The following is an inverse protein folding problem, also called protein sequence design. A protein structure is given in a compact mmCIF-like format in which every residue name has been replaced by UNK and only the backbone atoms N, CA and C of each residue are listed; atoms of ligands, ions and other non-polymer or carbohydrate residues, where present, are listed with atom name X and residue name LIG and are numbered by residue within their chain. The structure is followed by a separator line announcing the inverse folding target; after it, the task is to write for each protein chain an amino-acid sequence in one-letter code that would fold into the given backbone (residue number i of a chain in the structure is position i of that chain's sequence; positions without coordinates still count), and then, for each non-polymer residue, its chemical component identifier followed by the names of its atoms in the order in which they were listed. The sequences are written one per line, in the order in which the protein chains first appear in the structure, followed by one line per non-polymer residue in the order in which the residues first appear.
data_IF_595417458539
#
_entry.id   IF_595417458539
#
_cell.length_a   1.000
_cell.length_b   1.000
_cell.length_c   1.000
_cell.angle_alpha   90.00
_cell.angle_beta   90.00
_cell.angle_gamma   90.00
#
_symmetry.space_group_name_H-M   'P 1'
#
loop_
_entity.id
_entity.type
_entity.pdbx_description
1 polymer ?
#
# COMPACT_ATOMS: atom_id res chain seq x y z
N UNK A 1 -2.26 21.75 -2.63
CA UNK A 1 -3.63 21.97 -3.19
C UNK A 1 -4.59 21.64 -2.10
N UNK A 2 -5.79 22.65 -2.48
CA UNK A 2 -6.66 22.54 -1.59
C UNK A 2 -7.58 21.34 -1.87
N UNK A 3 -8.52 21.31 -1.18
CA UNK A 3 -9.58 20.11 -1.82
C UNK A 3 -10.49 20.51 -2.73
N UNK A 4 -11.04 21.84 -2.50
CA UNK A 4 -11.36 22.40 -3.84
C UNK A 4 -10.95 22.78 -5.28
N UNK A 5 -9.49 22.62 -5.17
CA UNK A 5 -8.77 22.57 -6.34
C UNK A 5 -8.35 21.36 -7.22
N UNK A 6 -8.27 20.68 -6.41
CA UNK A 6 -8.42 18.87 -6.18
C UNK A 6 -9.57 18.65 -7.33
N UNK A 7 -10.74 18.88 -6.27
CA UNK A 7 -12.19 18.80 -7.04
C UNK A 7 -12.54 19.32 -8.84
N UNK A 8 -12.08 20.77 -8.97
CA UNK A 8 -11.83 20.77 -10.27
C UNK A 8 -10.79 20.75 -11.11
N UNK A 9 -9.74 19.87 -10.99
CA UNK A 9 -8.66 18.96 -11.55
C UNK A 9 -9.16 18.19 -11.99
N UNK A 10 -10.13 17.12 -11.40
CA UNK A 10 -10.51 15.97 -11.72
C UNK A 10 -12.15 15.94 -12.74
N UNK A 11 -12.26 17.13 -12.52
CA UNK A 11 -13.44 17.51 -13.44
C UNK A 11 -12.67 17.95 -14.99
N UNK A 12 -11.57 18.90 -15.03
CA UNK A 12 -11.33 19.43 -15.90
C UNK A 12 -10.26 17.79 -16.63
N UNK A 13 -9.81 17.10 -16.08
CA UNK A 13 -8.96 15.68 -16.45
C UNK A 13 -9.98 14.76 -16.89
N UNK A 14 -11.10 14.74 -16.59
CA UNK A 14 -12.06 13.89 -17.18
C UNK A 14 -12.98 14.82 -18.50
N UNK A 15 -12.70 15.68 -18.84
CA UNK A 15 -13.16 16.32 -19.61
C UNK A 15 -12.21 17.76 -19.98
N UNK A 16 -11.43 18.16 -20.56
CA UNK A 16 -10.16 19.17 -20.65
C UNK A 16 -11.34 20.08 -21.64
N UNK A 17 -12.05 19.72 -21.99
CA UNK A 17 -13.30 21.14 -23.08
C UNK A 17 -14.11 21.70 -22.21
N UNK A 18 -14.22 21.10 -20.83
CA UNK A 18 -15.38 21.62 -19.83
C UNK A 18 -15.30 22.74 -19.22
N UNK A 19 -16.59 23.91 -19.43
CA UNK A 19 -16.15 25.75 -19.73
C UNK A 19 -16.28 25.89 -18.05
N UNK A 20 -15.66 27.13 -17.54
CA UNK A 20 -15.76 27.17 -16.31
C UNK A 20 -16.91 27.88 -15.82
N UNK A 21 -18.01 27.52 -16.45
CA UNK A 21 -19.32 28.08 -16.37
C UNK A 21 -20.33 26.32 -15.86
N UNK A 22 -19.69 25.27 -16.44
CA UNK A 22 -20.17 24.06 -15.91
C UNK A 22 -19.13 23.63 -15.06
N UNK A 23 -18.25 24.15 -14.72
CA UNK A 23 -17.01 23.76 -13.59
C UNK A 23 -18.09 24.40 -12.28
N UNK A 24 -18.20 25.75 -12.25
CA UNK A 24 -18.97 26.01 -11.42
C UNK A 24 -20.45 26.06 -10.98
N UNK A 25 -21.14 25.02 -11.74
CA UNK A 25 -22.17 24.85 -11.68
C UNK A 25 -22.54 23.24 -11.02
N UNK A 26 -20.91 22.98 -11.41
CA UNK A 26 -20.96 21.55 -11.10
C UNK A 26 -20.25 21.51 -9.35
N UNK A 27 -19.21 22.68 -9.26
CA UNK A 27 -18.65 22.94 -7.85
C UNK A 27 -19.83 23.64 -7.12
N UNK A 28 -21.23 24.31 -7.31
CA UNK A 28 -22.35 25.15 -6.46
C UNK A 28 -20.76 26.40 -6.31
N UNK A 29 -20.28 27.11 -7.13
CA UNK A 29 -19.31 28.28 -6.35
C UNK A 29 -19.74 28.74 -7.74
N UNK A 30 -19.29 30.29 -8.06
CA UNK A 30 -19.41 31.69 -8.84
C UNK A 30 -18.27 31.17 -10.00
N UNK A 31 -18.23 31.38 -11.35
CA UNK A 31 -17.33 31.19 -12.21
C UNK A 31 -16.06 31.98 -12.15
N UNK A 32 -16.00 33.39 -11.17
CA UNK A 32 -15.11 33.94 -10.79
C UNK A 32 -14.14 32.85 -9.91
N UNK A 33 -14.84 32.37 -8.67
CA UNK A 33 -14.13 31.67 -7.72
C UNK A 33 -13.14 30.71 -8.33
N UNK A 34 -14.00 30.10 -9.55
CA UNK A 34 -13.54 28.96 -10.52
C UNK A 34 -12.52 29.29 -10.87
N UNK A 35 -11.79 30.96 -11.85
CA UNK A 35 -11.21 31.15 -12.74
C UNK A 35 -9.95 31.55 -11.64
N UNK A 36 -10.36 31.91 -10.10
CA UNK A 36 -9.33 32.18 -9.36
C UNK A 36 -8.91 30.03 -9.23
N UNK A 37 -9.45 29.49 -8.75
CA UNK A 37 -8.78 28.44 -8.59
C UNK A 37 -7.71 27.87 -9.77
N UNK A 38 -8.80 28.07 -11.10
CA UNK A 38 -7.69 27.53 -12.28
C UNK A 38 -6.63 28.37 -11.93
N UNK A 39 -6.47 29.21 -11.83
CA UNK A 39 -5.25 30.48 -11.94
C UNK A 39 -4.25 30.07 -11.16
N UNK A 40 -4.80 29.39 -9.71
CA UNK A 40 -3.45 28.90 -8.88
C UNK A 40 -3.26 27.39 -9.36
N UNK A 41 -4.04 27.06 -10.04
CA UNK A 41 -3.86 25.62 -10.57
C UNK A 41 -2.18 25.75 -11.52
N UNK A 42 -2.54 26.73 -12.49
CA UNK A 42 -2.05 27.27 -13.45
C UNK A 42 -0.94 27.77 -12.55
N UNK A 43 -0.48 28.67 -11.53
CA UNK A 43 0.91 29.00 -11.20
C UNK A 43 1.15 27.74 -10.39
N UNK A 44 0.66 26.70 -10.10
CA UNK A 44 1.14 25.07 -9.55
C UNK A 44 1.45 24.23 -10.67
N UNK A 45 1.87 24.57 -11.70
CA UNK A 45 1.88 24.32 -12.59
C UNK A 45 0.69 22.38 -13.34
N UNK A 46 -0.09 22.70 -12.23
CA UNK A 46 -0.93 21.13 -12.53
C UNK A 46 -1.67 21.43 -13.98
N UNK A 47 -1.95 23.02 -14.95
CA UNK A 47 -2.57 23.66 -16.01
C UNK A 47 -1.50 23.79 -16.76
N UNK A 48 -1.19 23.55 -17.57
CA UNK A 48 -0.32 23.91 -18.72
C UNK A 48 -0.49 25.11 -19.68
N UNK A 49 -2.02 24.88 -20.03
CA UNK A 49 -2.26 25.80 -21.09
C UNK A 49 -3.42 26.42 -21.74
N UNK A 50 -4.07 26.76 -22.85
CA UNK A 50 -5.27 26.97 -22.74
C UNK A 50 -6.21 26.20 -23.65
N UNK A 51 -7.26 25.18 -23.17
CA UNK A 51 -7.51 24.17 -23.48
C UNK A 51 -7.29 23.20 -22.14
N UNK A 52 -7.37 23.67 -21.28
CA UNK A 52 -6.72 22.36 -19.98
C UNK A 52 -6.07 21.10 -20.04
N UNK A 53 -4.81 21.46 -20.43
CA UNK A 53 -3.64 20.49 -20.61
C UNK A 53 -3.14 20.29 -19.36
N UNK A 54 -3.62 19.27 -18.65
CA UNK A 54 -3.65 19.18 -17.46
C UNK A 54 -2.22 18.07 -17.34
N UNK A 55 -1.24 18.34 -16.87
CA UNK A 55 -0.37 18.11 -16.08
C UNK A 55 -0.73 17.29 -14.95
N UNK A 56 -0.26 15.94 -14.56
CA UNK A 56 -0.34 15.37 -13.94
C UNK A 56 0.17 14.89 -13.17
N UNK A 57 0.59 15.42 -11.44
CA UNK A 57 1.80 15.27 -10.75
C UNK A 57 2.05 13.36 -10.97
N UNK A 58 3.30 13.44 -10.60
CA UNK A 58 3.40 11.80 -10.83
C UNK A 58 2.89 11.38 -9.71
N UNK A 59 2.49 10.18 -9.41
CA UNK A 59 1.80 9.18 -8.72
C UNK A 59 2.14 7.98 -8.71
N UNK A 60 1.68 7.41 -7.09
CA UNK A 60 1.34 5.60 -7.08
C UNK A 60 0.11 5.29 -7.10
N UNK A 61 -0.16 4.04 -7.30
CA UNK A 61 -1.38 3.45 -6.78
C UNK A 61 -1.71 2.20 -6.22
N UNK A 62 -2.10 2.23 -4.82
CA UNK A 62 -2.55 0.88 -4.02
C UNK A 62 -3.64 0.26 -4.58
N UNK A 63 -3.55 -0.95 -5.17
CA UNK A 63 -4.63 -1.53 -5.10
C UNK A 63 -4.62 -2.57 -4.05
N UNK A 64 -5.51 -2.48 -3.27
CA UNK A 64 -5.73 -3.40 -2.10
C UNK A 64 -6.80 -3.42 -0.71
N UNK A 65 -6.23 -3.82 0.34
CA UNK A 65 -7.38 -4.42 1.43
C UNK A 65 -7.41 -2.61 2.28
N UNK A 66 -7.98 -2.89 2.68
CA UNK A 66 -8.60 -1.54 3.54
C UNK A 66 -9.11 -2.68 4.70
N UNK A 67 -9.14 -2.58 6.37
CA UNK A 67 -9.71 -3.11 7.15
C UNK A 67 -10.45 -2.11 8.48
N UNK A 68 -11.45 -2.43 9.22
CA UNK A 68 -11.45 -2.04 10.84
C UNK A 68 -10.58 -3.08 11.24
N UNK A 69 -9.44 -3.07 12.41
CA UNK A 69 -8.89 -3.85 13.07
C UNK A 69 -9.74 -3.61 14.84
N UNK A 70 -10.11 -4.80 15.06
CA UNK A 70 -11.06 -4.79 16.71
C UNK A 70 -10.13 -5.79 17.10
N UNK A 71 -9.04 -5.26 18.17
CA UNK A 71 -8.89 -5.89 19.60
C UNK A 71 -9.64 -5.97 20.70
N UNK A 72 -9.39 -7.18 21.41
CA UNK A 72 -10.13 -7.08 22.53
C UNK A 72 -9.01 -7.96 23.53
N UNK A 73 -8.52 -7.23 24.64
CA UNK A 73 -7.18 -7.77 25.17
C UNK A 73 -7.96 -7.41 26.83
N UNK A 74 -8.41 -9.28 27.81
CA UNK A 74 -8.82 -9.49 28.66
C UNK A 74 -7.88 -9.23 29.87
N UNK A 75 -8.46 -8.67 31.01
CA UNK A 75 -7.68 -8.22 31.93
C UNK A 75 -7.29 -9.15 32.62
N UNK A 76 -7.56 -10.77 32.58
CA UNK A 76 -7.06 -11.52 33.15
C UNK A 76 -7.26 -12.72 32.27
N UNK A 77 -7.22 -14.33 32.44
CA UNK A 77 -7.18 -15.72 32.32
C UNK A 77 -8.68 -15.39 31.54
N UNK A 78 -8.71 -15.66 29.96
CA UNK A 78 -9.93 -15.67 29.45
C UNK A 78 -10.96 -17.19 29.53
N UNK A 79 -12.07 -16.72 30.16
CA UNK A 79 -12.99 -17.68 30.67
C UNK A 79 -14.13 -18.16 29.04
N UNK A 80 -13.63 -19.26 28.63
CA UNK A 80 -14.12 -19.89 27.43
C UNK A 80 -15.52 -19.91 27.82
N UNK A 81 -17.19 -19.63 26.76
CA UNK A 81 -18.27 -19.10 27.17
C UNK A 81 -18.83 -18.38 28.41
N UNK A 82 -17.76 -17.26 28.52
CA UNK A 82 -18.30 -16.51 29.51
C UNK A 82 -17.89 -15.19 29.16
N UNK A 83 -18.54 -14.26 29.51
CA UNK A 83 -18.25 -12.36 29.76
C UNK A 83 -16.96 -12.34 30.47
N UNK A 84 -15.68 -11.72 29.45
CA UNK A 84 -14.43 -11.16 30.10
C UNK A 84 -14.28 -9.93 30.20
N UNK A 85 -14.25 -9.23 31.26
CA UNK A 85 -13.83 -7.69 31.67
C UNK A 85 -13.04 -7.08 30.80
N UNK A 86 -12.52 -6.29 30.07
CA UNK A 86 -10.46 -6.61 29.72
C UNK A 86 -10.93 -4.31 28.71
N UNK A 87 -10.49 -4.60 28.10
CA UNK A 87 -10.24 -3.48 26.79
C UNK A 87 -10.03 -3.88 25.39
N UNK A 88 -11.13 -3.16 24.95
CA UNK A 88 -11.44 -2.68 22.96
C UNK A 88 -10.92 -1.87 22.83
N UNK A 89 -10.16 -2.36 21.56
CA UNK A 89 -9.40 -0.95 20.81
C UNK A 89 -10.13 -0.90 18.89
N UNK A 90 -10.23 -0.31 18.84
CA UNK A 90 -10.42 -0.03 17.30
C UNK A 90 -9.61 0.50 16.90
N UNK A 91 -8.36 0.04 15.16
CA UNK A 91 -7.17 1.06 14.38
C UNK A 91 -7.65 0.36 12.97
N UNK A 92 -7.38 1.36 12.40
CA UNK A 92 -7.19 1.27 10.67
C UNK A 92 -6.83 0.26 10.78
N UNK A 93 -6.78 0.05 9.42
CA UNK A 93 -5.74 -1.79 9.01
C UNK A 93 -5.89 -1.53 7.22
N UNK A 94 -5.28 -2.87 7.26
CA UNK A 94 -5.58 -3.58 6.50
C UNK A 94 -4.00 -3.33 5.45
N UNK A 95 -3.26 -4.01 4.94
CA UNK A 95 -1.84 -4.58 4.06
C UNK A 95 -2.11 -3.11 3.48
N UNK A 96 -2.83 -3.37 2.31
CA UNK A 96 -3.05 -1.84 1.14
C UNK A 96 -2.71 -0.77 1.84
N UNK A 97 -4.06 -0.39 2.61
CA UNK A 97 -4.31 0.88 3.43
C UNK A 97 -2.88 1.54 3.92
N UNK A 98 -2.14 0.06 4.89
CA UNK A 98 -1.11 0.95 5.73
C UNK A 98 0.42 1.07 4.87
N UNK A 99 0.25 -0.22 3.41
CA UNK A 99 1.34 0.74 2.33
C UNK A 99 0.90 1.82 1.89
N UNK A 100 -0.22 3.00 1.63
CA UNK A 100 -0.71 3.41 1.26
C UNK A 100 -0.31 5.05 2.08
N UNK A 101 -0.58 4.66 3.58
CA UNK A 101 -0.24 5.75 4.36
C UNK A 101 1.40 5.64 4.82
N UNK A 102 1.78 5.15 4.51
CA UNK A 102 3.67 4.37 4.74
C UNK A 102 3.95 5.61 3.89
N UNK A 103 3.36 5.55 2.28
CA UNK A 103 3.78 6.06 1.18
C UNK A 103 3.53 7.57 1.40
N UNK A 104 2.64 7.95 2.09
CA UNK A 104 1.85 9.57 1.98
C UNK A 104 2.28 9.96 2.70
N UNK A 105 3.30 9.29 3.85
CA UNK A 105 4.36 10.16 4.82
C UNK A 105 5.36 9.95 4.43
N UNK A 106 5.82 9.40 3.39
CA UNK A 106 7.20 9.56 2.85
C UNK A 106 7.01 10.73 1.76
N UNK A 107 6.04 11.09 1.55
CA UNK A 107 5.42 12.54 0.29
C UNK A 107 5.38 12.20 -1.07
N UNK A 108 4.68 10.82 -1.31
CA UNK A 108 4.30 10.44 -2.09
C UNK A 108 3.08 11.08 -2.27
N UNK A 109 2.57 11.37 -3.53
CA UNK A 109 1.10 11.60 -4.14
C UNK A 109 0.49 10.27 -4.39
N UNK A 110 -0.49 9.90 -3.63
CA UNK A 110 -1.07 8.58 -3.12
C UNK A 110 -2.54 8.41 -3.78
N UNK A 111 -2.41 7.29 -5.10
CA UNK A 111 -4.12 7.23 -4.68
C UNK A 111 -4.55 5.52 -4.57
N UNK A 112 -5.48 5.13 -3.76
CA UNK A 112 -5.98 4.12 -3.62
C UNK A 112 -6.95 3.27 -4.11
N UNK A 113 -7.06 2.10 -4.70
CA UNK A 113 -7.97 1.64 -5.36
C UNK A 113 -8.49 0.33 -4.24
N UNK A 114 -9.43 0.36 -3.93
CA UNK A 114 -10.16 -0.20 -3.20
C UNK A 114 -11.40 -0.68 -2.78
N UNK A 115 -12.15 -1.06 -1.94
CA UNK A 115 -14.24 -1.19 -1.98
C UNK A 115 -14.12 -0.93 -0.47
N UNK A 116 -15.20 -0.25 -0.43
CA UNK A 116 -15.93 0.05 1.19
C UNK A 116 -17.22 -0.75 1.13
N UNK A 117 -17.55 -0.49 2.07
CA UNK A 117 -18.88 -0.96 2.52
C UNK A 117 -19.80 0.54 2.63
N UNK A 118 -21.15 -0.03 2.72
CA UNK A 118 -22.05 1.63 3.14
C UNK A 118 -22.31 1.65 4.75
N UNK A 119 -20.76 1.73 5.18
CA UNK A 119 -20.85 1.86 6.80
C UNK A 119 -20.34 2.98 7.57
N UNK A 120 -19.73 2.86 8.72
CA UNK A 120 -19.45 3.89 9.46
C UNK A 120 -17.95 3.50 9.48
N UNK A 121 -17.29 2.43 9.26
CA UNK A 121 -15.82 1.94 9.44
C UNK A 121 -15.50 2.75 7.81
N UNK A 122 -16.04 2.53 6.34
CA UNK A 122 -16.08 3.08 5.66
C UNK A 122 -15.56 5.00 5.75
N UNK A 123 -16.36 5.42 6.36
CA UNK A 123 -16.57 6.96 7.03
C UNK A 123 -15.41 7.18 7.52
N UNK A 124 -14.98 6.58 8.80
CA UNK A 124 -13.79 6.62 9.19
C UNK A 124 -12.34 6.28 8.47
N UNK A 125 -12.17 5.41 7.63
CA UNK A 125 -11.11 5.05 6.58
C UNK A 125 -10.92 6.17 5.86
N UNK A 126 -12.16 6.35 4.52
CA UNK A 126 -12.43 7.62 4.36
C UNK A 126 -11.61 8.85 4.77
N UNK A 127 -12.27 9.57 5.88
CA UNK A 127 -11.63 10.88 6.82
C UNK A 127 -10.28 10.22 6.85
N UNK A 128 -9.83 9.02 7.51
CA UNK A 128 -7.97 9.55 7.27
C UNK A 128 -7.36 9.90 6.38
N UNK A 129 -8.02 8.85 5.14
CA UNK A 129 -7.32 9.24 3.97
C UNK A 129 -7.48 10.67 3.52
N UNK A 130 -8.61 11.37 3.42
CA UNK A 130 -8.67 12.53 3.73
C UNK A 130 -7.31 13.87 4.34
N UNK A 131 -7.20 12.99 5.59
CA UNK A 131 -6.57 14.01 6.12
C UNK A 131 -5.10 13.77 6.26
N UNK A 132 -4.52 12.25 5.29
CA UNK A 132 -2.99 11.92 4.83
C UNK A 132 -3.20 12.36 2.96
N UNK A 133 -3.78 13.22 2.42
CA UNK A 133 -3.82 13.47 1.44
C UNK A 133 -4.12 12.27 0.29
N UNK A 134 -4.38 11.32 0.58
CA UNK A 134 -4.49 9.54 -0.02
C UNK A 134 -6.32 9.83 -1.31
N UNK A 135 -5.94 9.52 -2.20
CA UNK A 135 -7.01 9.92 -3.22
C UNK A 135 -7.41 8.63 -3.13
N UNK A 136 -9.01 8.72 -2.55
CA UNK A 136 -9.93 6.87 -2.72
C UNK A 136 -11.32 7.17 -4.05
N UNK A 137 -11.10 8.32 -4.82
CA UNK A 137 -12.33 9.05 -5.16
C UNK A 137 -12.12 7.44 -6.56
N UNK A 138 -11.79 7.10 -7.08
CA UNK A 138 -11.81 5.04 -7.78
C UNK A 138 -12.24 4.25 -7.13
N UNK A 139 -12.45 4.28 -5.55
CA UNK A 139 -12.76 3.06 -4.91
C UNK A 139 -14.30 3.40 -4.84
N UNK A 140 -14.94 2.22 -5.04
CA UNK A 140 -16.36 2.30 -4.92
C UNK A 140 -16.92 1.96 -4.00
N UNK A 141 -18.18 2.66 -3.13
CA UNK A 141 -18.88 1.99 -2.30
C UNK A 141 -20.04 0.80 -2.36
N UNK A 142 -20.43 -0.28 -1.75
CA UNK A 142 -20.95 -1.25 -1.94
C UNK A 142 -21.94 -0.89 -1.52
N UNK A 143 -23.01 -0.92 -1.98
CA UNK A 143 -24.33 -0.89 -1.30
C UNK A 143 -25.01 -1.59 -0.50
N UNK A 144 -25.25 -1.38 0.96
CA UNK A 144 -25.89 -2.88 1.98
C UNK A 144 -24.51 -3.52 2.43
N UNK A 145 -23.42 -3.19 1.43
CA UNK A 145 -21.72 -4.02 1.44
C UNK A 145 -21.36 -3.57 3.18
N UNK A 146 -20.84 -4.40 3.75
CA UNK A 146 -19.58 -4.30 4.99
C UNK A 146 -18.21 -4.37 4.70
N UNK A 147 -17.57 -3.26 5.30
CA UNK A 147 -16.60 -2.84 5.32
C UNK A 147 -15.53 -3.67 5.86
N UNK A 148 -14.77 -4.29 5.34
CA UNK A 148 -13.84 -5.81 5.72
C UNK A 148 -13.45 -5.07 7.48
N UNK A 149 -13.25 -5.92 8.17
CA UNK A 149 -13.08 -6.18 9.46
C UNK A 149 -12.21 -6.96 10.19
N UNK A 150 -11.04 -7.27 10.86
CA UNK A 150 -10.39 -8.05 11.52
C UNK A 150 -10.64 -8.11 12.96
N UNK A 151 -11.42 -8.75 13.53
CA UNK A 151 -11.42 -9.13 15.38
C UNK A 151 -10.66 -10.05 15.74
N UNK A 152 -9.96 -9.44 16.61
CA UNK A 152 -8.81 -10.88 17.50
C UNK A 152 -8.87 -10.20 19.05
N UNK A 153 -9.02 -11.51 19.98
CA UNK A 153 -9.33 -11.53 20.96
C UNK A 153 -7.31 -12.13 21.74
N UNK A 154 -6.78 -11.70 22.45
CA UNK A 154 -5.89 -11.95 23.04
C UNK A 154 -5.78 -12.82 24.55
N UNK A 155 -4.65 -13.47 24.62
CA UNK A 155 -4.45 -14.02 26.16
C UNK A 155 -4.31 -13.28 27.24
N UNK A 156 -3.93 -13.56 28.50
CA UNK A 156 -3.49 -12.59 29.17
C UNK A 156 -1.89 -12.39 28.90
N UNK A 157 -1.46 -13.27 28.12
CA UNK A 157 0.25 -12.67 27.55
C UNK A 157 0.23 -11.66 26.69
N UNK A 158 -1.36 -11.34 26.02
CA UNK A 158 -1.35 -10.52 24.82
C UNK A 158 -0.74 -11.20 23.00
N UNK A 159 -0.83 -12.44 23.72
CA UNK A 159 -0.67 -13.43 22.43
C UNK A 159 -2.25 -13.85 21.62
N UNK A 160 -2.34 -14.09 20.69
CA UNK A 160 -3.68 -14.10 19.91
C UNK A 160 -4.47 -15.71 20.03
N UNK A 161 -5.41 -15.45 20.90
CA UNK A 161 -6.19 -16.50 21.26
C UNK A 161 -7.42 -17.03 19.94
N UNK A 162 -7.89 -16.13 19.48
CA UNK A 162 -8.61 -16.40 18.41
C UNK A 162 -9.17 -14.90 17.69
N UNK A 163 -8.98 -15.10 16.70
CA UNK A 163 -9.24 -14.70 15.43
C UNK A 163 -10.15 -14.45 14.31
N UNK A 164 -11.24 -13.86 14.31
CA UNK A 164 -12.68 -13.51 12.94
C UNK A 164 -11.78 -12.79 11.71
N UNK A 165 -11.89 -13.04 10.77
CA UNK A 165 -11.63 -12.25 9.19
C UNK A 165 -12.74 -12.11 8.54
N UNK A 166 -13.43 -11.08 8.62
CA UNK A 166 -14.33 -10.57 7.64
C UNK A 166 -14.18 -10.06 6.43
N UNK A 167 -13.48 -10.72 5.20
CA UNK A 167 -12.99 -9.53 4.24
C UNK A 167 -13.66 -9.98 2.83
N UNK A 168 -15.10 -10.52 2.75
CA UNK A 168 -15.67 -11.29 1.89
C UNK A 168 -15.88 -10.12 0.85
N UNK A 169 -16.25 -8.97 1.90
CA UNK A 169 -16.41 -7.22 0.29
C UNK A 169 -15.20 -7.55 -0.92
N UNK A 170 -13.72 -8.15 -0.40
CA UNK A 170 -12.80 -7.85 -1.45
C UNK A 170 -13.33 -8.67 -3.07
N UNK A 171 -14.14 -9.42 -3.00
CA UNK A 171 -15.04 -10.42 -4.15
C UNK A 171 -15.44 -9.12 -5.19
N UNK A 172 -15.76 -7.99 -4.33
CA UNK A 172 -15.92 -7.03 -5.14
C UNK A 172 -15.46 -6.21 -6.35
N UNK A 173 -13.72 -6.76 -5.78
CA UNK A 173 -12.88 -5.91 -6.52
C UNK A 173 -12.41 -7.11 -7.58
N UNK A 174 -13.46 -7.20 -8.81
CA UNK A 174 -13.32 -7.65 -9.78
C UNK A 174 -12.48 -7.39 -11.33
N UNK A 175 -12.39 -8.14 -12.33
CA UNK A 175 -11.37 -7.90 -12.94
C UNK A 175 -12.22 -6.42 -14.37
N UNK A 176 -13.55 -6.68 -13.94
CA UNK A 176 -14.33 -5.53 -14.41
C UNK A 176 -14.84 -4.23 -13.64
N UNK A 177 -14.32 -4.56 -12.60
CA UNK A 177 -14.29 -2.77 -11.42
C UNK A 177 -13.00 -2.49 -11.85
N UNK A 178 -11.39 -3.51 -11.82
CA UNK A 178 -10.33 -2.76 -12.28
C UNK A 178 -10.14 -2.49 -13.48
N UNK A 179 -11.04 -2.41 -14.82
CA UNK A 179 -10.92 -2.54 -16.22
C UNK A 179 -11.15 -1.14 -16.16
N UNK A 180 -12.44 -0.44 -15.40
CA UNK A 180 -12.63 0.72 -15.56
C UNK A 180 -11.55 1.92 -14.66
N UNK A 181 -10.68 1.25 -14.19
CA UNK A 181 -9.40 2.20 -13.93
C UNK A 181 -8.42 1.75 -14.74
N UNK A 182 -8.15 1.40 -15.51
CA UNK A 182 -7.11 1.43 -15.92
C UNK A 182 -6.31 1.78 -16.26
N UNK A 183 -6.84 2.83 -17.10
CA UNK A 183 -6.23 3.97 -17.50
C UNK A 183 -5.52 5.26 -16.25
N UNK A 184 -6.02 5.04 -15.12
CA UNK A 184 -5.48 5.85 -13.88
C UNK A 184 -4.25 4.58 -13.52
N UNK A 185 -4.34 3.59 -13.97
CA UNK A 185 -3.37 2.52 -12.92
C UNK A 185 -2.18 2.26 -14.27
N UNK A 186 -2.36 2.65 -15.14
CA UNK A 186 -1.31 2.97 -16.27
C UNK A 186 -0.69 4.00 -16.40
N UNK A 187 -1.15 4.98 -15.71
CA UNK A 187 -0.25 6.52 -15.62
C UNK A 187 0.42 6.70 -14.20
N UNK A 188 0.44 5.52 -13.25
CA UNK A 188 0.65 5.12 -12.43
C UNK A 188 2.25 5.21 -12.76
N UNK A 189 3.59 6.09 -11.79
CA UNK A 189 4.58 5.56 -11.75
C UNK A 189 5.20 4.25 -11.45
N UNK A 190 3.89 3.91 -10.30
CA UNK A 190 4.31 1.98 -9.77
C UNK A 190 2.81 1.92 -9.48
N UNK A 191 2.33 0.42 -9.80
CA UNK A 191 1.39 0.07 -8.86
C UNK A 191 1.84 -0.96 -8.03
N UNK A 192 0.88 -0.69 -6.60
CA UNK A 192 1.65 -1.88 -5.64
C UNK A 192 0.07 -2.53 -5.31
N UNK A 193 0.14 -3.75 -5.10
CA UNK A 193 -1.05 -4.49 -5.14
C UNK A 193 -0.57 -5.43 -3.59
N UNK A 194 -1.83 -6.10 -3.24
CA UNK A 194 -1.83 -7.09 -1.90
C UNK A 194 -2.13 -8.06 -2.44
N UNK A 195 -2.36 -8.85 -1.78
CA UNK A 195 -3.12 -10.61 -2.19
C UNK A 195 -4.54 -10.32 -1.38
N UNK A 196 -4.81 -9.37 -0.95
CA UNK A 196 -6.26 -9.63 -0.30
C UNK A 196 -6.83 -9.65 -1.34
N UNK A 197 -6.88 -8.90 -2.70
CA UNK A 197 -7.59 -9.02 -3.67
C UNK A 197 -7.73 -10.39 -4.44
N UNK A 198 -9.09 -11.03 -5.26
CA UNK A 198 -9.30 -12.28 -5.88
C UNK A 198 -8.04 -12.28 -6.85
N UNK A 199 -7.60 -13.50 -7.08
CA UNK A 199 -6.87 -14.34 -7.70
C UNK A 199 -6.86 -13.74 -9.25
N UNK A 200 -8.11 -13.91 -9.98
CA UNK A 200 -8.69 -13.68 -11.04
C UNK A 200 -8.35 -11.90 -11.10
N UNK A 201 -8.50 -11.15 -10.48
CA UNK A 201 -7.62 -9.53 -10.30
C UNK A 201 -6.87 -8.95 -10.35
N UNK A 202 -5.60 -9.99 -9.93
CA UNK A 202 -4.52 -10.21 -9.49
C UNK A 202 -3.72 -10.74 -10.95
N UNK A 203 -4.51 -11.37 -11.89
CA UNK A 203 -4.33 -12.06 -12.80
C UNK A 203 -4.42 -10.72 -13.70
N UNK A 204 -5.85 -10.39 -13.88
CA UNK A 204 -5.90 -9.53 -14.65
C UNK A 204 -5.56 -8.17 -15.11
N UNK A 205 -4.44 -7.55 -13.61
CA UNK A 205 -3.79 -6.62 -13.55
C UNK A 205 -2.47 -6.82 -14.07
N UNK A 206 -1.93 -8.20 -13.80
CA UNK A 206 -0.44 -8.63 -14.18
C UNK A 206 -0.45 -8.54 -15.75
N UNK A 207 -1.87 -8.94 -16.86
CA UNK A 207 -2.25 -9.07 -18.15
C UNK A 207 -2.16 -7.69 -18.64
N UNK A 208 -2.98 -6.84 -18.07
CA UNK A 208 -3.42 -5.39 -18.66
C UNK A 208 -2.43 -4.37 -17.87
N UNK A 209 -1.96 -3.92 -16.89
CA UNK A 209 -1.62 -3.27 -16.54
C UNK A 209 0.38 -3.33 -16.70
N UNK A 210 0.41 -2.10 -17.39
CA UNK A 210 1.90 -1.79 -17.90
C UNK A 210 2.54 -0.36 -17.22
N UNK A 211 1.91 -0.11 -16.04
CA UNK A 211 2.92 0.48 -14.98
C UNK A 211 3.48 -1.19 -14.41
N UNK A 212 4.98 -0.38 -13.73
CA UNK A 212 5.59 -1.42 -12.81
C UNK A 212 4.84 -1.89 -11.46
N UNK A 213 4.80 -3.24 -11.67
CA UNK A 213 3.42 -4.01 -10.54
C UNK A 213 4.62 -4.64 -9.44
N UNK A 214 4.28 -3.97 -7.93
CA UNK A 214 4.81 -4.32 -6.89
C UNK A 214 3.55 -5.38 -6.33
N UNK A 215 4.39 -5.94 -5.82
CA UNK A 215 3.22 -7.24 -4.98
C UNK A 215 3.21 -7.78 -3.27
N UNK A 216 3.44 -7.49 -2.51
CA UNK A 216 2.80 -7.69 -0.77
C UNK A 216 2.32 -9.40 -0.73
N UNK A 217 3.10 -10.07 -0.43
CA UNK A 217 2.15 -11.47 -0.42
C UNK A 217 1.14 -11.45 0.34
N UNK A 218 1.34 -10.57 1.33
CA UNK A 218 0.11 -10.53 2.98
C UNK A 218 0.51 -11.49 4.11
N UNK A 219 0.44 -12.74 3.63
CA UNK A 219 0.02 -13.91 4.13
C UNK A 219 0.77 -15.55 3.31
N UNK A 220 1.27 -16.71 3.86
CA UNK A 220 1.60 -17.61 3.26
C UNK A 220 0.13 -18.13 2.42
N UNK A 221 -0.83 -18.38 3.22
CA UNK A 221 -2.48 -18.63 2.08
C UNK A 221 -2.56 -17.88 1.04
N UNK A 222 -2.51 -16.86 1.26
CA UNK A 222 -2.44 -15.19 0.04
C UNK A 222 -1.69 -15.40 -0.75
N UNK A 223 -0.61 -16.06 -0.86
CA UNK A 223 0.84 -15.80 -1.96
C UNK A 223 0.38 -16.64 -2.79
N UNK A 224 -0.06 -17.77 -2.90
CA UNK A 224 -0.42 -18.96 -3.86
C UNK A 224 -1.06 -18.20 -5.22
N UNK A 225 -1.39 -16.88 -4.69
CA UNK A 225 -2.19 -15.99 -5.81
C UNK A 225 -1.29 -15.60 -6.52
N UNK A 226 0.21 -15.40 -6.09
CA UNK A 226 0.98 -14.45 -7.07
C UNK A 226 1.61 -15.30 -8.11
N UNK A 227 2.02 -16.75 -7.69
CA UNK A 227 2.60 -17.99 -8.34
C UNK A 227 2.33 -17.44 -10.20
N UNK A 228 0.69 -17.76 -10.57
CA UNK A 228 0.77 -17.64 -12.16
C UNK A 228 1.23 -15.78 -12.41
N UNK A 229 1.27 -15.04 -11.86
CA UNK A 229 1.87 -13.74 -12.08
C UNK A 229 3.29 -13.33 -12.29
N UNK A 230 4.03 -14.39 -11.81
CA UNK A 230 5.38 -13.91 -10.89
C UNK A 230 6.60 -13.36 -12.13
N UNK A 231 6.17 -13.20 -13.26
CA UNK A 231 7.31 -13.07 -14.56
C UNK A 231 6.10 -11.81 -14.82
N UNK A 232 5.30 -11.20 -14.44
CA UNK A 232 4.72 -9.49 -14.76
C UNK A 232 5.10 -8.93 -13.41
N UNK A 233 5.36 -9.42 -12.63
CA UNK A 233 5.83 -7.94 -11.52
C UNK A 233 7.08 -8.00 -11.87
N UNK A 234 7.19 -6.69 -11.49
CA UNK A 234 8.42 -5.82 -10.94
C UNK A 234 9.43 -6.23 -9.65
N UNK A 235 8.06 -5.83 -8.90
CA UNK A 235 9.13 -6.44 -7.71
C UNK A 235 8.38 -7.06 -7.02
N UNK A 236 8.65 -8.32 -5.98
CA UNK A 236 8.24 -8.98 -4.95
C UNK A 236 8.87 -9.18 -3.76
N UNK A 237 7.91 -8.59 -2.70
CA UNK A 237 8.47 -8.36 -1.10
C UNK A 237 7.94 -9.69 -0.44
N UNK A 238 8.40 -10.67 -0.58
CA UNK A 238 7.88 -11.85 0.63
C UNK A 238 8.91 -12.06 2.12
N UNK A 239 8.27 -12.52 2.82
CA UNK A 239 9.17 -12.56 4.19
C UNK A 239 9.80 -14.20 3.84
N UNK A 240 10.84 -14.48 4.67
CA UNK A 240 11.43 -16.11 4.49
C UNK A 240 10.40 -17.50 3.89
N UNK A 241 9.64 -17.78 4.85
CA UNK A 241 8.20 -18.28 4.29
C UNK A 241 7.37 -18.33 2.90
N UNK A 242 7.41 -17.08 2.94
CA UNK A 242 6.09 -16.52 1.55
C UNK A 242 7.58 -16.98 0.61
N UNK A 243 8.87 -16.71 0.62
CA UNK A 243 9.48 -17.02 -0.43
C UNK A 243 10.12 -18.43 -0.62
N UNK A 244 9.69 -19.24 0.14
CA UNK A 244 10.04 -20.80 0.07
C UNK A 244 8.58 -21.66 -0.31
N UNK A 245 7.91 -20.54 -0.19
CA UNK A 245 6.37 -21.08 -1.02
C UNK A 245 6.21 -20.78 -2.41
N UNK A 246 6.42 -19.78 -2.45
CA UNK A 246 6.52 -19.18 -3.54
C UNK A 246 7.64 -19.79 -4.66
N UNK A 247 9.06 -20.07 -4.44
CA UNK A 247 10.27 -20.75 -4.52
C UNK A 247 10.08 -22.34 -5.12
N UNK A 248 9.14 -22.60 -4.12
CA UNK A 248 9.46 -24.23 -3.66
C UNK A 248 10.76 -24.19 -3.20
N UNK A 249 11.49 -23.60 -2.79
CA UNK A 249 13.29 -23.49 -2.47
C UNK A 249 13.12 -23.60 -0.66
N UNK A 250 13.16 -24.54 0.09
CA UNK A 250 13.35 -24.37 1.48
C UNK A 250 14.58 -23.41 2.05
N UNK A 251 14.43 -22.70 2.94
CA UNK A 251 15.30 -21.63 2.93
C UNK A 251 16.41 -22.00 4.44
N UNK A 252 16.80 -22.82 4.29
CA UNK A 252 17.65 -23.26 5.49
C UNK A 252 19.02 -22.52 6.11
N UNK A 253 20.30 -21.78 5.04
CA UNK A 253 21.10 -21.26 4.70
C UNK A 253 21.35 -20.04 3.80
N UNK A 254 22.31 -19.30 3.97
CA UNK A 254 22.40 -18.64 2.75
C UNK A 254 22.45 -19.26 1.28
N UNK A 255 23.14 -20.51 0.79
CA UNK A 255 23.13 -20.52 -0.41
C UNK A 255 21.74 -21.67 -0.76
N UNK A 256 20.65 -21.55 0.13
CA UNK A 256 19.42 -22.20 -0.18
C UNK A 256 18.67 -21.08 -0.54
N UNK A 257 18.86 -19.41 0.34
CA UNK A 257 18.15 -18.02 0.21
C UNK A 257 18.46 -17.89 -1.06
N UNK A 258 19.88 -17.43 -1.40
CA UNK A 258 20.23 -17.34 -2.93
C UNK A 258 19.78 -18.30 -4.05
N UNK A 259 19.66 -19.30 -3.64
CA UNK A 259 18.24 -20.34 -4.58
C UNK A 259 17.01 -19.95 -4.78
N UNK A 260 16.46 -19.98 -3.67
CA UNK A 260 15.11 -19.51 -3.70
C UNK A 260 14.94 -18.30 -4.43
N UNK A 261 15.88 -17.09 -4.13
CA UNK A 261 15.32 -15.94 -5.19
C UNK A 261 15.84 -16.26 -6.71
N UNK A 262 17.30 -17.04 -6.60
CA UNK A 262 17.35 -16.92 -8.13
C UNK A 262 16.11 -17.72 -8.83
N UNK A 263 15.44 -18.86 -8.30
CA UNK A 263 14.08 -19.44 -8.72
C UNK A 263 13.01 -18.28 -9.03
N UNK A 264 12.91 -17.35 -7.87
CA UNK A 264 11.79 -16.17 -8.32
C UNK A 264 12.26 -15.88 -9.74
N UNK A 265 13.15 -14.85 -9.44
CA UNK A 265 14.14 -14.26 -11.04
C UNK A 265 13.76 -15.00 -11.73
N UNK A 266 14.22 -16.05 -12.29
CA UNK A 266 14.00 -17.23 -13.40
C UNK A 266 12.87 -17.43 -13.72
N UNK A 267 11.53 -17.14 -13.33
CA UNK A 267 10.65 -16.74 -13.49
C UNK A 267 10.07 -15.70 -14.41
N UNK A 268 10.98 -14.75 -14.53
CA UNK A 268 10.78 -13.25 -15.18
C UNK A 268 10.62 -12.48 -14.24
N UNK A 269 10.56 -12.39 -12.97
CA UNK A 269 10.74 -11.41 -11.96
C UNK A 269 11.30 -10.38 -11.87
N UNK A 270 10.99 -8.87 -11.89
CA UNK A 270 12.65 -8.58 -11.85
C UNK A 270 13.36 -8.08 -11.02
N UNK A 271 12.68 -7.86 -9.67
CA UNK A 271 13.67 -7.80 -8.15
C UNK A 271 12.45 -8.19 -6.62
N UNK A 272 13.46 -8.91 -6.23
CA UNK A 272 12.82 -9.39 -4.97
C UNK A 272 13.42 -9.20 -3.32
N UNK A 273 12.60 -8.54 -2.65
CA UNK A 273 13.56 -8.35 -1.58
C UNK A 273 12.68 -9.75 -0.44
N UNK A 274 13.64 -10.57 -0.15
CA UNK A 274 12.87 -11.23 1.05
C UNK A 274 13.53 -10.58 2.57
N UNK A 275 12.13 -10.85 2.92
CA UNK A 275 12.49 -10.07 4.87
C UNK A 275 12.92 -11.43 5.59
N UNK A 276 14.12 -11.04 6.21
CA UNK A 276 14.45 -12.02 6.93
C UNK A 276 14.34 -11.85 8.73
N UNK A 277 13.57 -10.71 8.87
CA UNK A 277 13.17 -10.81 10.40
C UNK A 277 14.26 -9.86 10.90
N UNK A 278 14.69 -10.68 12.07
CA UNK A 278 15.97 -10.43 13.00
C UNK A 278 17.03 -10.82 11.70
N UNK A 279 17.34 -10.88 10.88
CA UNK A 279 18.42 -11.34 9.95
C UNK A 279 18.53 -10.09 9.15
N UNK A 280 17.66 -9.25 9.18
CA UNK A 280 17.16 -8.40 8.06
C UNK A 280 17.06 -8.65 6.86
N UNK A 281 17.17 -8.60 5.35
CA UNK A 281 17.21 -8.78 4.20
C UNK A 281 17.76 -9.32 3.19
N UNK A 282 17.41 -9.38 1.85
CA UNK A 282 18.19 -10.58 1.01
C UNK A 282 17.52 -9.86 -0.39
N UNK A 283 18.07 -9.33 -0.99
CA UNK A 283 17.78 -8.68 -2.18
C UNK A 283 18.27 -9.04 -3.55
N UNK A 284 17.72 -9.16 -4.25
CA UNK A 284 18.16 -9.69 -5.64
C UNK A 284 17.71 -8.95 -7.00
N UNK A 285 18.37 -9.16 -8.15
CA UNK A 285 17.80 -8.26 -9.40
C UNK A 285 18.12 -9.34 -10.65
N UNK A 286 17.12 -9.43 -11.53
CA UNK A 286 17.45 -10.24 -12.78
C UNK A 286 18.92 -9.43 -13.41
N UNK A 287 19.26 -8.34 -13.05
CA UNK A 287 20.87 -8.17 -14.05
C UNK A 287 21.68 -8.73 -12.99
N UNK A 288 21.32 -9.87 -12.22
CA UNK A 288 22.63 -10.75 -11.26
C UNK A 288 23.12 -10.14 -9.89
N UNK A 289 22.34 -8.90 -9.56
CA UNK A 289 22.99 -8.12 -8.05
C UNK A 289 22.18 -8.71 -7.40
N UNK A 290 23.15 -8.90 -6.31
CA UNK A 290 22.76 -9.32 -4.96
C UNK A 290 23.17 -8.69 -3.79
N UNK A 291 22.15 -8.53 -2.76
CA UNK A 291 22.86 -7.79 -1.42
C UNK A 291 22.07 -8.66 -0.26
N UNK A 292 22.85 -8.86 0.45
CA UNK A 292 22.63 -9.07 2.40
C UNK A 292 22.74 -8.30 2.80
N UNK A 293 21.89 -7.43 3.55
CA UNK A 293 21.96 -6.58 4.59
C UNK A 293 21.73 -7.23 5.92
N UNK A 294 22.13 -6.47 7.41
CA UNK A 294 22.08 -7.11 8.17
C UNK A 294 20.89 -5.93 8.72
N UNK A 295 19.91 -6.53 10.19
CA UNK A 295 19.19 -5.68 10.42
C UNK A 295 19.62 -4.22 11.19
N UNK A 296 19.17 -3.33 10.82
CA UNK A 296 19.57 -1.56 11.47
C UNK A 296 19.11 -1.91 12.74
N UNK A 297 19.84 -1.13 13.65
CA UNK A 297 19.55 -0.70 14.89
C UNK A 297 18.11 0.22 15.08
N UNK A 298 17.48 -0.51 16.65
CA UNK A 298 16.04 -0.08 16.59
C UNK A 298 15.34 -0.90 18.24
N UNK A 299 14.61 -0.22 18.61
CA UNK A 299 13.70 -0.94 19.49
C UNK A 299 11.94 -1.26 19.25
N UNK A 300 12.56 -2.67 19.29
CA UNK A 300 11.36 -3.60 19.17
C UNK A 300 10.54 -3.32 20.54
N UNK A 301 9.36 -2.25 19.76
CA UNK A 301 8.27 -1.88 20.32
C UNK A 301 7.05 -2.75 19.68
N UNK A 302 6.82 -2.62 18.37
CA UNK A 302 5.26 -3.52 17.24
C UNK A 302 6.36 -3.72 16.06
N UNK A 303 6.11 -5.24 15.69
CA UNK A 303 6.07 -5.85 14.67
C UNK A 303 5.83 -5.19 13.51
N UNK A 304 4.29 -5.45 13.65
CA UNK A 304 3.01 -4.86 12.64
C UNK A 304 3.12 -3.93 12.14
N UNK A 305 3.10 -4.04 10.56
CA UNK A 305 3.19 -3.18 9.64
C UNK A 305 4.81 -2.57 9.25
N UNK A 306 5.68 -3.32 9.82
CA UNK A 306 6.98 -3.34 9.37
C UNK A 306 7.18 -3.29 8.46
N UNK A 307 6.47 -4.71 7.25
CA UNK A 307 6.33 -5.27 6.50
C UNK A 307 5.90 -4.25 5.16
N UNK A 308 4.60 -3.85 5.52
CA UNK A 308 4.02 -1.96 4.88
C UNK A 308 4.69 -1.10 4.49
N UNK A 309 5.41 -0.60 5.78
CA UNK A 309 6.72 0.42 5.60
C UNK A 309 7.71 -0.08 4.81
N UNK A 310 8.17 -0.80 4.77
CA UNK A 310 9.21 -1.70 3.81
C UNK A 310 8.54 -1.44 2.85
N UNK A 311 7.75 -2.43 2.17
CA UNK A 311 7.26 -1.78 0.73
C UNK A 311 7.06 -0.39 0.26
N UNK A 312 6.61 0.22 1.22
CA UNK A 312 6.20 1.73 1.03
C UNK A 312 7.80 2.21 0.47
N UNK A 313 8.79 2.04 1.36
CA UNK A 313 10.31 2.54 0.98
C UNK A 313 10.86 2.08 0.29
N UNK A 314 10.51 1.14 -0.41
CA UNK A 314 11.11 0.38 -1.67
C UNK A 314 10.39 0.81 -2.73
N UNK A 315 9.12 1.17 -2.77
CA UNK A 315 8.38 1.93 -3.73
C UNK A 315 9.28 3.25 -3.54
N UNK A 316 8.71 3.96 -2.58
CA UNK A 316 9.80 5.33 -2.96
C UNK A 316 11.23 5.46 -3.63
N UNK A 317 12.33 4.59 -2.64
CA UNK A 317 13.47 4.73 -3.23
C UNK A 317 13.07 4.20 -5.17
N UNK A 318 12.47 3.21 -5.30
CA UNK A 318 12.48 2.85 -6.82
C UNK A 318 12.00 3.96 -7.53
N UNK A 319 11.13 5.48 -6.85
CA UNK A 319 11.13 6.72 -7.85
C UNK A 319 11.83 7.40 -8.01
N UNK A 320 13.02 7.68 -6.65
CA UNK A 320 14.34 8.59 -6.50
C UNK A 320 15.26 7.44 -7.33
N UNK A 321 14.80 6.45 -8.21
CA UNK A 321 15.79 5.77 -9.05
C UNK A 321 17.44 5.24 -8.36
N UNK A 322 16.69 4.82 -7.05
CA UNK A 322 18.09 3.83 -6.55
C UNK A 322 18.62 3.11 -6.72
N UNK A 323 19.90 2.43 -6.86
CA UNK A 323 20.03 0.83 -6.75
C UNK A 323 19.59 0.08 -5.45
N UNK A 324 19.71 -1.38 -6.27
CA UNK A 324 19.45 -2.28 -5.73
C UNK A 324 19.70 -1.99 -4.03
N UNK A 325 20.89 -1.72 -3.49
CA UNK A 325 21.40 -1.91 -2.41
C UNK A 325 20.95 -0.97 -1.28
N UNK A 326 20.46 0.50 -1.95
CA UNK A 326 19.99 1.56 -1.28
C UNK A 326 18.46 1.49 -1.27
N UNK A 327 18.04 0.68 -2.29
CA UNK A 327 16.74 0.39 -2.26
C UNK A 327 16.59 -0.14 -1.20
N UNK A 328 17.43 -1.55 -0.88
CA UNK A 328 17.13 -2.59 0.89
C UNK A 328 17.65 -1.87 1.67
N UNK A 329 18.09 -0.74 1.67
CA UNK A 329 18.50 0.37 3.29
C UNK A 329 17.11 0.98 3.07
N UNK A 330 16.98 1.55 2.34
CA UNK A 330 15.21 2.34 2.53
C UNK A 330 14.31 1.27 3.08
N UNK A 331 14.25 0.11 2.88
CA UNK A 331 13.49 -1.18 3.21
C UNK A 331 13.52 -1.22 4.83
N UNK A 332 15.22 -1.18 5.09
CA UNK A 332 15.19 -2.05 6.37
C UNK A 332 14.80 -0.46 7.39
N UNK A 333 15.43 0.55 7.00
CA UNK A 333 15.57 2.34 7.58
C UNK A 333 13.38 2.33 8.29
N UNK A 334 12.92 1.92 6.55
CA UNK A 334 11.09 2.25 7.28
C UNK A 334 11.01 1.22 8.12
N UNK A 335 11.30 0.23 8.03
CA UNK A 335 10.83 -1.16 8.82
C UNK A 335 10.99 -1.48 10.54
N UNK A 336 12.27 -0.54 10.85
CA UNK A 336 12.72 0.00 12.36
C UNK A 336 12.03 1.09 12.95
N UNK A 337 11.94 1.96 11.71
CA UNK A 337 11.12 3.50 12.24
C UNK A 337 9.64 2.78 12.82
N UNK A 338 8.89 1.53 11.83
CA UNK A 338 7.87 1.11 12.10
C UNK A 338 7.70 0.64 13.73
N UNK A 339 8.65 -0.27 13.82
CA UNK A 339 9.37 -1.07 14.94
C UNK A 339 8.99 -0.31 16.14
N UNK A 340 9.64 0.83 16.07
CA UNK A 340 9.85 2.01 17.14
C UNK A 340 8.74 2.41 17.91
N UNK A 341 7.54 2.51 17.05
CA UNK A 341 6.40 2.70 17.21
C UNK A 341 5.28 1.48 18.20
N UNK A 342 4.23 1.81 19.48
CA UNK A 342 3.51 0.77 19.63
C UNK A 342 2.13 0.90 18.98
N UNK A 343 1.79 1.69 17.20
CA UNK A 343 0.94 1.74 16.75
C UNK A 343 1.31 1.10 15.64
N UNK A 344 0.68 0.77 14.67
CA UNK A 344 0.90 -0.24 12.85
C UNK A 344 1.54 0.46 12.32
N UNK A 345 1.48 1.93 12.00
CA UNK A 345 2.26 3.31 11.68
C UNK A 345 2.35 3.93 12.42
N UNK A 346 4.20 3.98 12.34
CA UNK A 346 4.82 5.47 12.92
C UNK A 346 4.86 6.68 12.28
N UNK A 347 3.94 7.99 13.09
CA UNK A 347 3.93 8.76 12.31
C UNK A 347 5.26 9.69 12.21
N UNK A 348 6.08 9.25 13.16
CA UNK A 348 7.32 9.74 12.78
C UNK A 348 8.30 9.25 11.44
N UNK A 349 7.74 8.33 10.69
CA UNK A 349 8.20 7.91 9.29
C UNK A 349 7.90 9.65 8.68
N UNK A 350 8.94 10.33 7.76
CA UNK A 350 9.00 11.12 7.12
C UNK A 350 10.23 10.34 5.63
N UNK A 351 10.38 11.35 4.84
CA UNK A 351 11.41 10.98 3.70
C UNK A 351 12.76 11.24 4.79
N UNK A 352 12.84 12.67 5.10
CA UNK A 352 14.27 12.66 6.39
C UNK A 352 14.64 12.00 7.12
N UNK A 353 13.92 11.67 8.01
CA UNK A 353 14.10 10.27 8.64
C UNK A 353 14.57 9.06 8.00
N UNK A 354 14.01 9.07 6.84
CA UNK A 354 14.07 7.59 6.30
C UNK A 354 15.62 7.62 5.42
N UNK A 355 15.95 8.97 5.39
CA UNK A 355 17.57 9.59 4.57
C UNK A 355 18.80 9.05 5.47
N UNK A 356 18.48 9.75 7.16
CA UNK A 356 18.80 9.95 7.99
C UNK A 356 19.19 8.34 8.43
N UNK A 357 18.35 7.86 8.43
CA UNK A 357 18.11 6.01 9.15
C UNK A 357 18.54 5.19 8.36
N UNK A 358 18.65 5.02 6.94
CA UNK A 358 18.99 4.18 5.53
C UNK A 358 21.03 4.60 5.07
N UNK A 359 21.09 5.67 5.82
CA UNK A 359 23.05 6.09 5.50
C UNK A 359 23.39 5.83 4.03
N UNK A 360 22.27 6.21 2.82
CA UNK A 360 22.32 6.09 1.52
C UNK A 360 23.82 6.62 1.40
N UNK A 361 24.76 5.39 0.27
CA UNK A 361 25.64 5.46 -0.19
C UNK A 361 25.66 6.71 -1.31
N UNK A 362 26.90 8.00 -0.81
CA UNK A 362 27.12 9.27 -1.46
C UNK A 362 27.40 9.07 -3.08
#
# INVERSE_FOLDING_TARGET
MTQRERQLLNWIEENPLISQQELADKAGITRSSVAVHISNLMKKGYITGKGYIVHTAPYVTVVGGVNMDIGGWPGEVPVMRDSNPGVVRMSLGGVGRNIAHNMALLGMDVRMVTVFGDDINAQKIAASCGELGIDISQSPVIPEGRTSTYLFITDEKGDMALAVSDMEIYKHMTPQMLSQRLTLLNASQAVVLDTNLPAESIQYLADHCTAPLFADPVSTAKAVKLKPVLSKLHTLKPNRIEAELLSGVKITNDASLRKAAETLLDTGLHRVFISLGSDGVFAADRSGHQVQLPPLPGAMVNTTGCGDAFMAAITWAYLQGTDLTDTAKAGLAASVIAMESAETINPALSEDALRQRAAFSK
#
